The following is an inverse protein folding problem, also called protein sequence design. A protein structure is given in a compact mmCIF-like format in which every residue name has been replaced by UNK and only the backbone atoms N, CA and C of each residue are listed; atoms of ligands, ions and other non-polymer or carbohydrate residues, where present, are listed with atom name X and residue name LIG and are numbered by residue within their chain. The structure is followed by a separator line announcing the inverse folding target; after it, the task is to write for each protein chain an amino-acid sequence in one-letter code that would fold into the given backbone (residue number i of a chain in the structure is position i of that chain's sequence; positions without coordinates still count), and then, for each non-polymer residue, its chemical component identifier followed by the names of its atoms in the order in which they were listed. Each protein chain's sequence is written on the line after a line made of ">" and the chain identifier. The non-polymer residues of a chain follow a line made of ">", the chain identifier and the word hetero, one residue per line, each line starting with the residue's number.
data_IF_665628732897
#
_entry.id   IF_665628732897
#
_cell.length_a   1.000
_cell.length_b   1.000
_cell.length_c   1.000
_cell.angle_alpha   90.00
_cell.angle_beta   90.00
_cell.angle_gamma   90.00
#
_symmetry.space_group_name_H-M   'P 1'
#
loop_
_entity.id
_entity.type
_entity.pdbx_description
1 polymer ?
#
# COMPACT_ATOMS: atom_id res chain seq x y z
N UNK A 1 27.38 8.43 16.25
CA UNK A 1 25.75 9.18 17.07
C UNK A 1 25.05 8.32 15.83
N UNK A 2 24.33 7.67 15.98
CA UNK A 2 22.94 7.83 15.10
C UNK A 2 21.99 8.57 15.64
N UNK A 3 21.69 9.97 14.09
CA UNK A 3 20.45 10.65 14.56
C UNK A 3 19.54 9.92 14.77
N UNK A 4 18.60 10.13 15.62
CA UNK A 4 17.17 9.43 15.90
C UNK A 4 16.44 10.33 14.42
N UNK A 5 15.89 8.82 13.94
CA UNK A 5 14.87 8.85 12.55
C UNK A 5 13.74 9.51 12.84
N UNK A 6 13.91 10.63 11.93
CA UNK A 6 12.67 11.67 11.61
C UNK A 6 11.17 11.16 12.03
N UNK A 7 10.42 10.96 13.51
CA UNK A 7 9.13 10.05 13.32
C UNK A 7 7.91 10.89 12.30
N UNK A 8 7.15 9.96 11.61
CA UNK A 8 6.25 9.92 10.95
C UNK A 8 4.64 9.45 10.74
N UNK A 9 3.83 10.06 11.14
CA UNK A 9 2.68 9.96 11.34
C UNK A 9 1.89 8.90 10.25
N UNK A 10 2.55 8.51 9.11
CA UNK A 10 2.00 7.73 8.28
C UNK A 10 3.20 7.17 7.11
N UNK A 11 3.36 6.35 6.84
CA UNK A 11 3.89 5.56 5.59
C UNK A 11 3.26 5.35 4.18
N UNK A 12 3.32 5.76 3.23
CA UNK A 12 2.92 5.74 2.17
C UNK A 12 3.79 4.92 1.15
N UNK A 13 3.07 3.43 1.13
CA UNK A 13 4.27 2.45 0.23
C UNK A 13 3.47 2.48 -1.58
N UNK A 14 3.98 2.83 -2.19
CA UNK A 14 3.72 2.68 -3.58
C UNK A 14 4.89 2.24 -4.57
N UNK A 15 3.77 0.83 -5.23
CA UNK A 15 4.75 -0.23 -5.70
C UNK A 15 5.52 0.07 -7.17
N UNK A 16 4.89 0.87 -8.15
CA UNK A 16 4.55 0.92 -9.79
C UNK A 16 5.25 2.44 -9.81
N UNK A 17 6.62 2.34 -10.94
CA UNK A 17 7.10 3.87 -11.58
C UNK A 17 5.85 4.34 -11.60
N UNK A 18 4.72 3.65 -12.77
CA UNK A 18 3.80 4.62 -13.12
C UNK A 18 2.79 5.53 -12.21
N UNK A 19 3.00 4.33 -10.84
CA UNK A 19 2.20 5.30 -9.79
C UNK A 19 2.81 5.83 -9.40
N UNK A 20 4.09 6.12 -8.95
CA UNK A 20 5.62 7.30 -8.25
C UNK A 20 5.40 8.07 -9.00
N UNK A 21 5.44 8.43 -10.16
CA UNK A 21 6.01 9.59 -11.04
C UNK A 21 4.90 10.85 -10.82
N UNK A 22 3.69 10.31 -10.61
CA UNK A 22 2.61 11.11 -10.69
C UNK A 22 2.63 11.87 -9.38
N UNK A 23 3.15 10.80 -8.01
CA UNK A 23 3.16 11.60 -7.11
C UNK A 23 4.15 12.15 -6.93
N UNK A 24 5.70 12.30 -7.09
CA UNK A 24 6.49 13.18 -7.16
C UNK A 24 6.38 14.56 -7.97
N UNK A 25 5.58 13.92 -9.07
CA UNK A 25 5.43 15.64 -10.01
C UNK A 25 4.20 16.27 -8.70
N UNK A 26 3.56 16.00 -7.68
CA UNK A 26 2.99 16.64 -6.86
C UNK A 26 3.90 17.27 -6.02
N UNK A 27 4.87 16.86 -5.49
CA UNK A 27 6.25 17.40 -5.11
C UNK A 27 7.24 17.53 -5.31
N UNK A 28 7.53 18.55 -5.96
CA UNK A 28 8.38 18.65 -7.03
C UNK A 28 9.86 19.17 -5.93
N UNK A 29 9.38 19.91 -4.96
CA UNK A 29 10.93 20.50 -3.94
C UNK A 29 10.94 19.40 -3.33
N UNK A 30 10.49 18.35 -3.18
CA UNK A 30 10.87 16.80 -2.09
C UNK A 30 11.95 16.91 -2.27
N UNK A 31 12.83 16.55 -1.34
CA UNK A 31 14.19 16.36 -0.73
C UNK A 31 14.24 14.11 -1.00
N UNK A 32 14.82 14.00 -2.14
CA UNK A 32 14.59 12.71 -2.05
C UNK A 32 15.89 11.59 -1.59
N UNK A 33 15.43 10.66 -1.04
CA UNK A 33 16.66 9.83 -0.41
C UNK A 33 16.50 8.70 -1.22
N UNK A 34 17.79 8.25 -1.31
CA UNK A 34 17.68 6.61 -2.00
C UNK A 34 17.44 6.18 -0.87
N UNK A 35 16.90 4.59 -1.26
CA UNK A 35 16.84 3.81 -0.42
C UNK A 35 17.40 2.07 -0.79
N UNK A 36 17.34 1.12 -0.28
CA UNK A 36 17.70 -0.04 -0.86
C UNK A 36 16.50 -0.75 -1.81
N UNK A 37 15.47 -0.58 -1.92
CA UNK A 37 14.46 -1.01 -2.27
C UNK A 37 13.49 0.66 -3.94
N UNK A 38 14.67 1.41 -3.46
CA UNK A 38 14.44 2.55 -4.72
C UNK A 38 14.28 4.01 -3.89
N UNK A 39 13.29 4.85 -3.78
CA UNK A 39 13.88 6.22 -3.40
C UNK A 39 12.55 6.63 -2.58
N UNK A 40 12.69 7.28 -1.47
CA UNK A 40 11.43 7.98 -0.62
C UNK A 40 11.40 9.62 -0.49
N UNK A 41 10.72 9.89 -0.22
CA UNK A 41 10.59 11.39 0.26
C UNK A 41 9.74 11.44 1.76
N UNK A 42 10.23 12.74 2.67
CA UNK A 42 9.21 13.08 3.83
C UNK A 42 8.26 14.12 3.24
N UNK A 43 6.92 14.49 3.34
CA UNK A 43 6.23 15.80 2.72
C UNK A 43 5.13 15.83 4.15
N UNK A 44 4.83 17.41 4.26
CA UNK A 44 3.80 17.54 5.00
C UNK A 44 2.33 17.54 4.77
N UNK A 45 1.49 17.13 4.89
CA UNK A 45 0.18 17.06 4.45
C UNK A 45 -1.14 17.84 5.39
N UNK A 46 -1.30 19.27 5.09
CA UNK A 46 -2.72 19.54 5.91
C UNK A 46 -3.59 18.54 6.01
N UNK A 47 -4.02 18.27 7.81
CA UNK A 47 -5.22 17.25 7.97
C UNK A 47 -6.74 18.32 7.43
N UNK A 48 -7.47 17.58 7.17
CA UNK A 48 -9.19 18.42 6.82
C UNK A 48 -9.55 18.88 7.74
N UNK A 49 -8.64 18.41 9.26
CA UNK A 49 -9.91 19.47 10.39
C UNK A 49 -8.81 20.76 10.71
N UNK A 50 -9.52 21.52 10.96
CA UNK A 50 -8.99 22.84 11.25
C UNK A 50 -8.29 22.75 12.75
N UNK A 51 -6.98 23.30 12.91
CA UNK A 51 -6.37 23.16 14.17
C UNK A 51 -5.71 22.17 14.56
N UNK A 52 -5.51 21.38 13.31
CA UNK A 52 -4.40 20.68 13.51
C UNK A 52 -3.35 20.70 13.11
N UNK A 53 -1.94 19.72 13.35
CA UNK A 53 -0.95 20.58 13.04
C UNK A 53 -0.47 19.62 11.64
N UNK A 54 0.36 19.92 10.58
CA UNK A 54 0.29 18.90 9.16
C UNK A 54 0.97 17.31 9.42
N UNK A 55 0.69 16.97 8.89
CA UNK A 55 1.06 15.59 9.20
C UNK A 55 2.24 15.44 8.79
N UNK A 56 3.10 14.52 9.12
CA UNK A 56 4.50 14.09 8.79
C UNK A 56 4.72 12.80 8.42
N UNK A 57 4.39 12.48 6.58
CA UNK A 57 3.83 11.16 6.12
C UNK A 57 5.63 11.30 5.08
N UNK A 58 5.79 9.77 5.14
CA UNK A 58 6.84 9.04 4.27
C UNK A 58 6.39 8.30 3.25
N UNK A 59 6.72 9.05 2.15
CA UNK A 59 6.14 8.23 0.71
C UNK A 59 7.47 7.46 0.35
N UNK A 60 7.12 6.29 0.12
CA UNK A 60 8.42 5.47 -0.24
C UNK A 60 7.98 4.36 -1.70
N UNK A 61 8.96 4.32 -2.67
CA UNK A 61 8.73 3.80 -3.33
C UNK A 61 9.05 2.39 -3.62
N UNK A 62 8.61 1.47 -3.30
CA UNK A 62 9.03 0.27 -2.27
C UNK A 62 9.10 -1.06 -3.46
N UNK A 63 8.85 -1.12 -4.76
CA UNK A 63 9.14 -1.98 -5.97
C UNK A 63 7.63 -2.75 -6.33
N UNK A 64 7.69 -3.80 -6.94
CA UNK A 64 6.63 -4.83 -7.38
C UNK A 64 6.23 -6.19 -7.01
N UNK A 65 5.84 -6.92 -6.88
CA UNK A 65 5.42 -8.45 -6.86
C UNK A 65 5.71 -8.18 -4.94
N UNK A 66 5.35 -9.70 -5.01
CA UNK A 66 5.58 -9.79 -3.19
C UNK A 66 6.94 -9.52 -2.31
N UNK A 67 7.86 -9.66 -2.58
CA UNK A 67 9.17 -9.98 -2.50
C UNK A 67 9.82 -8.37 -2.27
N UNK A 68 9.29 -7.80 -2.91
CA UNK A 68 9.96 -6.04 -2.88
C UNK A 68 8.94 -5.80 -1.94
N UNK A 69 7.25 -5.88 -2.04
CA UNK A 69 6.10 -5.06 -1.29
C UNK A 69 6.70 -5.44 0.23
N UNK A 70 6.74 -6.87 0.83
CA UNK A 70 7.29 -7.36 2.10
C UNK A 70 8.52 -7.37 2.60
N UNK A 71 9.70 -7.29 1.64
CA UNK A 71 10.92 -6.16 2.03
C UNK A 71 11.34 -4.86 2.61
N UNK A 72 10.00 -3.86 1.54
CA UNK A 72 10.19 -2.53 1.73
C UNK A 72 9.49 -2.14 3.03
N UNK A 73 8.61 -2.68 2.86
CA UNK A 73 7.28 -2.54 4.66
C UNK A 73 8.23 -3.02 5.26
N UNK A 74 8.79 -4.31 5.74
CA UNK A 74 9.47 -4.01 7.03
C UNK A 74 10.81 -3.71 7.09
N UNK A 75 11.46 -2.99 5.97
CA UNK A 75 12.56 -2.01 6.06
C UNK A 75 11.84 -0.38 6.33
N UNK A 76 10.69 -0.70 6.42
CA UNK A 76 9.76 0.75 6.93
C UNK A 76 9.66 0.96 7.96
N UNK A 77 9.25 -0.41 8.28
CA UNK A 77 8.69 -0.92 10.10
C UNK A 77 10.24 -0.53 10.90
N UNK A 78 11.43 -1.25 10.43
CA UNK A 78 12.57 -1.05 11.34
C UNK A 78 13.09 0.31 11.00
N UNK A 79 13.06 1.46 10.60
CA UNK A 79 13.60 2.21 10.40
C UNK A 79 12.70 3.55 10.71
N UNK A 80 11.40 3.44 10.58
CA UNK A 80 10.91 4.52 10.83
C UNK A 80 9.34 4.05 11.60
N UNK A 81 8.91 3.21 12.21
CA UNK A 81 7.92 2.70 13.19
C UNK A 81 6.85 3.51 12.25
N UNK A 82 6.50 3.81 11.47
CA UNK A 82 4.94 4.36 11.47
C UNK A 82 3.97 3.80 12.25
N UNK A 83 2.91 4.75 12.84
CA UNK A 83 1.99 3.90 13.07
C UNK A 83 1.18 3.57 12.59
N UNK A 84 0.94 4.19 11.26
CA UNK A 84 0.08 3.95 10.07
C UNK A 84 0.98 3.43 8.74
N UNK A 85 0.32 2.27 7.77
CA UNK A 85 1.06 2.03 7.04
C UNK A 85 0.33 1.73 5.77
N UNK A 86 0.28 2.43 4.71
CA UNK A 86 -1.45 2.98 2.99
C UNK A 86 -0.08 2.17 2.49
N UNK A 87 -0.83 1.05 1.53
CA UNK A 87 -0.43 0.87 0.24
C UNK A 87 -1.50 1.99 -0.75
N UNK A 88 -0.63 2.19 -1.46
CA UNK A 88 -1.50 2.79 -2.57
C UNK A 88 -0.69 2.27 -3.97
N UNK A 89 -1.65 1.93 -4.55
CA UNK A 89 -1.50 1.24 -6.20
C UNK A 89 -2.84 1.02 -7.13
N UNK A 90 -2.30 0.62 -8.16
CA UNK A 90 -3.51 0.67 -9.13
C UNK A 90 -3.42 -0.97 -9.33
N UNK A 91 -4.68 -1.72 -9.75
CA UNK A 91 -4.91 -2.95 -9.70
C UNK A 91 -6.29 -3.22 -10.63
N UNK A 92 -6.00 -4.26 -10.99
CA UNK A 92 -7.04 -4.86 -12.17
C UNK A 92 -8.56 -5.49 -12.05
N UNK A 93 -9.44 -4.15 -12.52
CA UNK A 93 -10.56 -5.23 -11.76
C UNK A 93 -11.79 -5.84 -13.08
N UNK A 94 -12.36 -6.95 -12.48
CA UNK A 94 -13.06 -7.84 -13.04
C UNK A 94 -14.26 -6.94 -13.92
N UNK A 95 -14.13 -7.75 -15.32
CA UNK A 95 -14.97 -6.92 -16.36
C UNK A 95 -16.79 -7.08 -15.69
N UNK A 96 -17.36 -6.18 -15.52
CA UNK A 96 -18.85 -6.03 -15.01
C UNK A 96 -18.89 -6.08 -13.58
N UNK A 97 -17.48 -5.80 -12.99
CA UNK A 97 -18.00 -6.01 -11.15
C UNK A 97 -17.03 -4.03 -11.53
N UNK A 98 -15.64 -4.06 -11.57
CA UNK A 98 -14.97 -3.15 -11.23
C UNK A 98 -14.67 -1.81 -12.62
N UNK A 99 -15.28 -0.92 -12.79
CA UNK A 99 -14.82 -0.01 -13.73
C UNK A 99 -13.82 0.76 -13.57
N UNK A 100 -13.02 1.25 -14.87
CA UNK A 100 -11.49 1.98 -14.79
C UNK A 100 -11.88 3.19 -14.07
N UNK A 101 -10.32 3.44 -13.46
CA UNK A 101 -11.42 4.57 -12.57
C UNK A 101 -11.63 4.74 -11.04
N UNK A 102 -12.41 3.54 -10.94
CA UNK A 102 -12.81 3.45 -9.04
C UNK A 102 -11.73 3.87 -8.29
N UNK A 103 -11.91 3.96 -7.18
CA UNK A 103 -11.48 4.15 -6.04
C UNK A 103 -11.88 2.72 -5.16
N UNK A 104 -10.58 1.93 -5.12
CA UNK A 104 -11.24 1.01 -4.27
C UNK A 104 -10.53 1.22 -2.39
N UNK A 105 -11.12 0.47 -1.48
CA UNK A 105 -10.61 0.67 -0.22
C UNK A 105 -10.95 -0.93 0.03
N UNK A 106 -9.74 -1.49 -0.03
CA UNK A 106 -9.33 -2.97 0.38
C UNK A 106 -9.73 -2.97 1.93
N UNK A 107 -10.59 -3.96 2.45
CA UNK A 107 -10.86 -4.49 3.28
C UNK A 107 -10.48 -6.27 3.72
N UNK A 108 -10.33 -6.74 2.24
CA UNK A 108 -9.89 -7.84 2.40
C UNK A 108 -9.07 -8.50 1.90
N UNK A 109 -7.90 -9.17 1.82
CA UNK A 109 -6.85 -9.36 0.77
C UNK A 109 -6.40 -11.28 0.44
N UNK A 110 -6.58 -11.86 -0.28
CA UNK A 110 -6.46 -12.91 -0.94
C UNK A 110 -5.09 -13.38 -2.07
N UNK A 111 -4.31 -14.08 -1.27
CA UNK A 111 -3.03 -14.53 -2.39
C UNK A 111 -3.84 -15.80 -2.97
N UNK A 112 -3.72 -15.35 -4.26
CA UNK A 112 -4.54 -17.02 -5.28
C UNK A 112 -3.46 -17.79 -5.89
N UNK A 113 -2.60 -17.26 -5.91
CA UNK A 113 -1.10 -18.37 -6.55
C UNK A 113 -0.39 -18.87 -5.57
N UNK A 114 -1.12 -19.23 -4.88
CA UNK A 114 -0.52 -20.14 -3.64
C UNK A 114 -0.76 -21.33 -3.86
N UNK A 115 0.20 -22.33 -4.30
CA UNK A 115 0.35 -23.52 -4.65
C UNK A 115 0.67 -24.65 -3.42
N UNK A 116 -0.21 -24.77 -2.40
CA UNK A 116 0.76 -26.07 -1.46
C UNK A 116 0.38 -27.37 -1.93
N UNK A 117 2.06 -28.05 -1.53
CA UNK A 117 2.11 -29.04 -2.06
C UNK A 117 2.46 -30.28 -1.21
N UNK A 118 2.75 -29.96 -0.13
CA UNK A 118 3.09 -30.53 1.60
C UNK A 118 1.86 -30.35 2.02
N UNK A 119 0.52 -30.14 2.26
CA UNK A 119 -0.50 -30.14 3.27
C UNK A 119 -1.72 -29.65 2.76
N UNK A 120 -2.32 -28.93 3.66
CA UNK A 120 -4.27 -28.70 3.15
C UNK A 120 -3.99 -27.27 2.26
N UNK A 121 -4.09 -27.32 1.16
CA UNK A 121 -4.33 -26.16 -0.02
C UNK A 121 -5.05 -25.04 0.68
N UNK A 122 -6.22 -24.97 1.32
CA UNK A 122 -7.24 -24.15 1.54
C UNK A 122 -7.18 -24.06 2.94
N UNK A 123 -6.10 -24.63 3.87
CA UNK A 123 -5.29 -24.07 5.05
C UNK A 123 -4.49 -23.09 4.82
N UNK A 124 -3.60 -23.24 3.28
CA UNK A 124 -2.40 -22.27 3.42
C UNK A 124 -3.00 -21.03 2.97
N UNK A 125 -4.68 -21.37 2.21
CA UNK A 125 -4.83 -20.28 1.84
C UNK A 125 -5.70 -19.21 2.42
N UNK A 126 -5.97 -19.58 3.37
CA UNK A 126 -6.71 -19.26 4.49
C UNK A 126 -5.75 -18.39 5.27
N UNK A 127 -4.48 -19.04 5.44
CA UNK A 127 -3.57 -18.49 6.01
C UNK A 127 -2.72 -17.10 5.80
N UNK A 128 -2.97 -16.66 4.75
CA UNK A 128 -2.43 -15.47 4.41
C UNK A 128 -3.46 -15.10 3.56
N UNK A 129 -5.03 -15.11 3.64
CA UNK A 129 -6.39 -14.35 3.90
C UNK A 129 -6.11 -13.48 4.74
N UNK A 130 -5.86 -11.93 4.83
CA UNK A 130 -6.23 -11.35 5.82
C UNK A 130 -7.34 -10.27 5.70
N UNK A 131 -7.85 -9.97 7.03
CA UNK A 131 -8.74 -8.93 6.75
C UNK A 131 -8.28 -7.83 7.24
N UNK A 132 -8.51 -6.37 6.81
CA UNK A 132 -8.27 -5.33 6.90
C UNK A 132 -9.00 -4.49 8.11
N UNK A 133 -8.47 -3.93 9.00
CA UNK A 133 -9.18 -3.54 10.01
C UNK A 133 -9.57 -1.82 9.72
N UNK A 134 -10.63 -1.58 9.36
CA UNK A 134 -11.01 -0.51 8.83
C UNK A 134 -12.05 0.43 10.08
N UNK A 135 -12.49 0.01 11.12
CA UNK A 135 -13.63 0.67 11.71
C UNK A 135 -12.81 1.90 12.57
N UNK A 136 -11.48 1.90 12.75
CA UNK A 136 -10.74 3.70 12.75
C UNK A 136 -10.79 4.64 11.91
N UNK A 137 -11.59 3.90 10.46
CA UNK A 137 -12.02 5.51 9.64
C UNK A 137 -13.58 6.18 10.09
N UNK A 138 -13.49 7.20 9.63
CA UNK A 138 -14.62 8.35 9.86
C UNK A 138 -14.85 8.33 8.54
N UNK A 139 -16.09 8.26 8.64
CA UNK A 139 -17.57 8.32 7.22
C UNK A 139 -18.01 10.21 7.78
N UNK A 140 -17.92 10.97 6.69
CA UNK A 140 -18.08 10.24 4.85
C UNK A 140 -16.54 10.30 4.65
N UNK A 141 -15.99 9.29 3.54
CA UNK A 141 -14.70 9.04 3.04
C UNK A 141 -14.60 10.15 2.22
N UNK A 142 -13.65 10.89 2.21
CA UNK A 142 -13.15 12.30 1.18
C UNK A 142 -13.40 12.39 -0.33
N UNK A 143 -13.63 10.83 -0.83
CA UNK A 143 -13.60 10.22 -2.49
C UNK A 143 -14.53 9.34 -1.92
N UNK A 144 -15.39 9.40 -3.02
CA UNK A 144 -16.81 8.44 -3.34
C UNK A 144 -15.43 7.03 -3.01
N UNK A 145 -15.41 5.85 -2.45
CA UNK A 145 -14.52 4.70 -2.35
C UNK A 145 -15.88 3.67 -2.51
N UNK A 146 -15.10 2.52 -3.00
CA UNK A 146 -16.25 0.90 -2.63
C UNK A 146 -15.15 0.66 -1.96
N UNK A 147 -15.85 -0.29 -0.70
CA UNK A 147 -14.98 -1.54 -0.19
C UNK A 147 -15.20 -3.03 -1.04
N UNK A 148 -13.78 -3.51 -1.39
CA UNK A 148 -13.81 -4.73 -1.97
C UNK A 148 -12.64 -5.51 -1.59
N UNK A 149 -12.51 -6.92 -2.18
CA UNK A 149 -11.88 -7.72 -2.09
C UNK A 149 -10.84 -7.76 -3.00
N UNK A 150 -9.66 -7.90 -2.18
CA UNK A 150 -7.80 -7.79 -3.40
C UNK A 150 -7.07 -8.91 -3.34
N UNK A 151 -7.08 -9.28 -4.79
CA UNK A 151 -6.60 -10.79 -4.86
C UNK A 151 -5.30 -10.42 -5.48
N UNK A 152 -4.35 -10.83 -4.80
CA UNK A 152 -2.85 -10.57 -4.65
C UNK A 152 -2.00 -11.69 -5.24
N UNK A 153 -0.74 -11.27 -6.62
CA UNK A 153 0.22 -12.35 -7.04
C UNK A 153 1.10 -12.16 -7.63
N UNK A 154 1.91 -13.07 -7.63
CA UNK A 154 3.08 -12.40 -8.42
C UNK A 154 3.24 -13.36 -9.78
N UNK A 155 2.15 -13.70 -10.17
CA UNK A 155 1.97 -13.41 -11.78
C UNK A 155 0.63 -12.42 -12.06
N UNK A 156 0.59 -12.39 -13.69
CA UNK A 156 -0.33 -11.77 -13.87
C UNK A 156 -1.78 -12.88 -14.17
N UNK A 157 -2.88 -12.38 -14.08
CA UNK A 157 -3.92 -13.17 -13.78
C UNK A 157 -4.71 -13.71 -15.13
N UNK A 158 -4.31 -15.45 -15.05
CA UNK A 158 -4.82 -16.20 -16.44
C UNK A 158 -6.19 -16.45 -16.30
N UNK A 159 -7.19 -16.17 -16.95
CA UNK A 159 -8.28 -15.67 -16.84
C UNK A 159 -9.13 -17.55 -17.04
N UNK A 160 -8.70 -18.39 -17.64
CA UNK A 160 -8.97 -19.71 -17.20
C UNK A 160 -8.91 -20.12 -15.76
N UNK A 161 -8.05 -19.63 -15.18
CA UNK A 161 -7.67 -20.08 -13.48
C UNK A 161 -8.63 -18.94 -12.54
N UNK A 162 -9.45 -18.49 -12.83
CA UNK A 162 -10.12 -17.63 -12.01
C UNK A 162 -11.41 -17.78 -12.11
#
# INVERSE_FOLDING_TARGET
>A
MREEPIAVDAAIIISANAEWRPVRARYPDAVIIPTPYGESFIASIEPPVADRPPWTVLFFHGGWGKIDAAASTQYIIDHRRPPLLINLGTCGGFRGDVAAGEVLLVDFTLVYDILEQMGDPDEALAHYATEIDLSWLREPLPLPTRREMLISADRDIVAAEV
#
